data_IF_196897377848
#
_entry.id   IF_196897377848
#
_cell.length_a   1.000
_cell.length_b   1.000
_cell.length_c   1.000
_cell.angle_alpha   90.00
_cell.angle_beta   90.00
_cell.angle_gamma   90.00
#
_symmetry.space_group_name_H-M   'P 1'
#
loop_
_entity.id
_entity.type
_entity.pdbx_description
1 polymer ?
#
# COMPACT_ATOMS: atom_id res chain seq x y z
N UNK A 1 0.74 -17.44 -15.46
CA UNK A 1 -0.61 -16.78 -14.89
C UNK A 1 -1.48 -17.85 -15.32
N UNK A 2 -2.28 -18.39 -15.27
CA UNK A 2 -3.24 -19.32 -15.59
C UNK A 2 -4.57 -18.69 -16.29
N UNK A 3 -5.10 -18.09 -17.42
CA UNK A 3 -6.03 -17.41 -17.60
C UNK A 3 -7.44 -17.05 -16.36
N UNK A 4 -7.38 -16.63 -15.48
CA UNK A 4 -8.61 -16.16 -14.55
C UNK A 4 -9.33 -15.08 -15.56
N UNK A 5 -10.21 -15.06 -15.95
CA UNK A 5 -10.86 -13.97 -16.50
C UNK A 5 -11.42 -12.95 -15.12
N UNK A 6 -10.71 -11.92 -15.69
CA UNK A 6 -11.25 -10.48 -15.01
C UNK A 6 -12.30 -10.31 -14.36
N UNK A 7 -12.46 -10.06 -12.75
CA UNK A 7 -13.91 -9.54 -12.29
C UNK A 7 -14.68 -8.17 -12.51
N UNK A 8 -13.32 -7.45 -12.25
CA UNK A 8 -13.75 -6.34 -12.53
C UNK A 8 -12.48 -5.57 -13.25
N UNK A 9 -12.70 -4.60 -14.88
CA UNK A 9 -12.15 -4.20 -15.56
C UNK A 9 -12.46 -2.65 -15.71
N UNK A 10 -11.28 -2.03 -15.53
CA UNK A 10 -11.62 -0.68 -15.50
C UNK A 10 -10.30 -0.45 -16.93
N UNK A 11 -10.83 0.52 -17.42
CA UNK A 11 -10.79 0.81 -19.18
C UNK A 11 -10.57 2.29 -19.76
N UNK A 12 -8.99 2.78 -19.40
CA UNK A 12 -8.74 4.37 -19.87
C UNK A 12 -9.98 5.54 -19.55
N UNK A 13 -10.12 4.68 -17.73
CA UNK A 13 -10.45 5.59 -17.14
C UNK A 13 -10.73 6.97 -16.67
N UNK A 14 -11.42 7.76 -17.05
CA UNK A 14 -11.19 9.31 -16.74
C UNK A 14 -12.16 10.02 -15.86
N UNK A 15 -11.70 10.98 -15.22
CA UNK A 15 -12.76 11.36 -14.11
C UNK A 15 -12.06 12.99 -14.25
N UNK A 16 -13.14 14.08 -14.51
CA UNK A 16 -13.00 15.67 -14.50
C UNK A 16 -13.84 15.94 -13.43
N UNK A 17 -13.43 16.92 -12.48
CA UNK A 17 -14.42 17.66 -11.79
C UNK A 17 -14.15 19.47 -12.30
N UNK A 18 -15.06 20.03 -13.51
CA UNK A 18 -14.83 21.18 -14.28
C UNK A 18 -13.62 21.30 -14.69
N UNK A 19 -12.58 21.57 -14.27
CA UNK A 19 -11.46 21.96 -15.57
C UNK A 19 -10.44 21.31 -14.42
N UNK A 20 -10.33 20.46 -13.04
CA UNK A 20 -9.66 19.61 -12.56
C UNK A 20 -9.59 18.40 -13.18
N UNK A 21 -8.72 17.73 -13.44
CA UNK A 21 -8.43 16.00 -13.70
C UNK A 21 -8.17 15.42 -12.51
N UNK A 22 -8.82 14.62 -11.91
CA UNK A 22 -8.96 13.66 -10.34
C UNK A 22 -8.51 12.41 -10.65
N UNK A 23 -8.52 12.12 -12.05
CA UNK A 23 -7.92 10.63 -12.54
C UNK A 23 -7.59 10.89 -13.91
N UNK A 24 -6.71 9.81 -14.83
CA UNK A 24 -6.60 10.30 -16.01
C UNK A 24 -5.78 8.84 -16.46
N UNK A 25 -6.45 8.20 -17.99
CA UNK A 25 -5.82 7.26 -18.15
C UNK A 25 -6.07 6.07 -16.86
N UNK A 26 -6.74 5.56 -16.35
CA UNK A 26 -6.65 4.65 -15.53
C UNK A 26 -6.86 3.18 -16.00
N UNK A 27 -6.50 2.78 -16.29
CA UNK A 27 -6.43 1.14 -16.33
C UNK A 27 -5.98 -0.18 -15.84
N UNK A 28 -7.02 -0.95 -15.28
CA UNK A 28 -6.82 -2.29 -14.60
C UNK A 28 -7.56 -3.11 -14.65
N UNK A 29 -7.30 -4.39 -14.22
CA UNK A 29 -7.94 -5.54 -13.95
C UNK A 29 -7.52 -5.98 -12.19
N UNK A 30 -9.04 -6.57 -11.66
CA UNK A 30 -8.99 -7.17 -10.51
C UNK A 30 -9.30 -8.36 -10.88
N UNK A 31 -9.18 -9.63 -10.35
CA UNK A 31 -9.59 -10.84 -10.48
C UNK A 31 -10.43 -11.71 -9.37
N UNK A 32 -11.35 -13.10 -9.43
CA UNK A 32 -12.65 -12.99 -8.88
C UNK A 32 -11.79 -13.44 -7.64
N UNK A 33 -11.98 -13.17 -6.24
CA UNK A 33 -11.44 -13.33 -4.73
C UNK A 33 -10.25 -12.77 -4.72
N UNK A 34 -9.97 -11.82 -5.53
CA UNK A 34 -8.39 -11.32 -5.38
C UNK A 34 -8.70 -9.58 -4.14
N UNK A 35 -7.67 -9.64 -3.39
CA UNK A 35 -7.85 -8.76 -2.45
C UNK A 35 -6.65 -7.41 -2.75
N UNK A 36 -7.29 -6.38 -3.68
CA UNK A 36 -6.42 -5.21 -4.17
C UNK A 36 -6.55 -4.53 -2.96
N UNK A 37 -5.06 -3.91 -3.32
CA UNK A 37 -5.35 -2.50 -2.19
C UNK A 37 -4.92 -1.36 -3.15
N UNK A 38 -5.35 0.27 -3.40
CA UNK A 38 -5.05 1.80 -3.50
C UNK A 38 -4.31 2.32 -2.82
N UNK A 39 -3.00 2.45 -3.13
CA UNK A 39 -2.39 2.76 -2.32
C UNK A 39 -1.62 4.08 -2.75
N UNK A 40 -1.41 5.27 -1.74
CA UNK A 40 -0.80 6.46 -2.47
C UNK A 40 -0.59 7.72 -1.74
N UNK A 41 -0.08 8.82 -1.82
CA UNK A 41 -0.49 9.82 -0.73
C UNK A 41 -2.11 10.25 -0.67
N UNK A 42 -2.43 11.32 -0.20
CA UNK A 42 -3.91 11.66 0.67
C UNK A 42 -3.95 12.86 -1.25
N UNK A 43 -5.25 12.79 -1.93
CA UNK A 43 -5.78 13.94 -2.59
C UNK A 43 -5.22 12.78 -3.85
N UNK A 44 -4.72 12.12 -4.26
CA UNK A 44 -4.10 11.50 -5.89
C UNK A 44 -5.25 10.64 -6.24
N UNK A 45 -6.47 10.31 -5.86
CA UNK A 45 -7.34 9.96 -7.02
C UNK A 45 -8.54 8.45 -6.41
N UNK A 46 -7.81 7.94 -4.86
CA UNK A 46 -7.69 6.26 -4.75
C UNK A 46 -9.19 6.80 -4.40
N UNK A 47 -9.75 7.66 -3.66
CA UNK A 47 -11.24 7.39 -3.29
C UNK A 47 -12.16 8.03 -4.28
N UNK A 48 -11.64 8.56 -5.42
CA UNK A 48 -12.63 8.89 -6.72
C UNK A 48 -12.15 7.30 -7.30
N UNK A 49 -11.38 6.93 -7.62
CA UNK A 49 -11.78 5.72 -8.53
C UNK A 49 -12.47 4.74 -7.83
N UNK A 50 -12.51 4.07 -6.16
CA UNK A 50 -13.47 3.52 -5.84
C UNK A 50 -14.72 4.17 -5.92
N UNK A 51 -14.96 5.17 -6.43
CA UNK A 51 -16.54 6.13 -5.96
C UNK A 51 -17.05 5.74 -7.47
N UNK A 52 -15.94 6.35 -8.22
CA UNK A 52 -15.90 5.75 -9.80
C UNK A 52 -16.31 4.09 -9.82
N UNK A 53 -15.78 3.19 -9.35
CA UNK A 53 -16.33 1.80 -9.80
C UNK A 53 -17.85 1.25 -8.81
N UNK A 54 -17.78 2.26 -8.00
CA UNK A 54 -19.05 2.13 -6.89
C UNK A 54 -20.31 3.16 -7.85
N UNK A 55 -20.27 3.52 -9.08
CA UNK A 55 -20.85 4.64 -9.59
C UNK A 55 -21.71 5.83 -8.55
N UNK A 56 -20.77 5.94 -7.76
CA UNK A 56 -20.96 6.89 -6.71
C UNK A 56 -21.05 8.59 -7.38
N UNK A 57 -19.63 8.17 -8.22
CA UNK A 57 -18.92 9.52 -9.23
C UNK A 57 -19.20 8.80 -10.35
N UNK A 58 -19.96 9.06 -11.57
CA UNK A 58 -20.02 8.42 -12.86
C UNK A 58 -18.45 9.04 -13.55
N UNK A 59 -17.99 8.81 -13.83
CA UNK A 59 -16.51 8.57 -15.09
C UNK A 59 -16.78 9.42 -15.67
N UNK A 60 -16.14 10.68 -16.80
CA UNK A 60 -15.74 11.41 -17.59
C UNK A 60 -15.55 10.70 -18.72
N UNK A 61 -14.36 10.03 -19.00
CA UNK A 61 -14.31 8.63 -20.23
C UNK A 61 -13.84 7.50 -19.64
N UNK A 62 -13.93 6.73 -20.26
CA UNK A 62 -13.70 4.87 -20.34
C UNK A 62 -14.67 4.58 -19.97
N UNK A 63 -14.55 2.94 -19.26
CA UNK A 63 -15.48 1.68 -19.10
C UNK A 63 -15.18 1.42 -17.91
N UNK A 64 -15.73 0.82 -17.13
CA UNK A 64 -16.19 -0.17 -15.62
C UNK A 64 -16.95 -1.63 -16.33
N UNK A 65 -16.24 -2.57 -15.96
CA UNK A 65 -16.93 -3.59 -16.65
C UNK A 65 -16.98 -4.57 -15.30
N UNK A 66 -18.26 -5.27 -14.98
CA UNK A 66 -18.33 -6.15 -13.52
C UNK A 66 -18.63 -7.79 -14.13
N UNK A 67 -18.18 -8.18 -14.07
CA UNK A 67 -18.36 -10.15 -14.43
C UNK A 67 -18.51 -10.07 -15.98
N UNK A 68 -18.34 -9.42 -16.86
CA UNK A 68 -18.11 -9.51 -17.96
C UNK A 68 -19.54 -8.65 -18.37
N UNK A 69 -20.11 -7.74 -17.24
CA UNK A 69 -21.13 -6.73 -17.78
C UNK A 69 -20.38 -5.13 -17.81
N UNK A 70 -20.90 -4.39 -18.44
CA UNK A 70 -20.89 -3.28 -18.93
C UNK A 70 -21.39 -2.31 -17.64
N UNK A 71 -21.08 -1.62 -16.64
CA UNK A 71 -21.49 -1.16 -15.42
C UNK A 71 -21.40 0.53 -15.56
N UNK A 72 -20.76 1.21 -16.50
CA UNK A 72 -20.30 2.17 -16.69
C UNK A 72 -21.19 3.61 -16.78
N UNK A 73 -22.69 3.26 -16.72
CA UNK A 73 -23.26 4.24 -17.11
C UNK A 73 -24.27 3.85 -15.84
N UNK A 74 -24.56 2.58 -15.16
CA UNK A 74 -25.47 2.35 -14.10
C UNK A 74 -25.34 2.97 -12.98
N UNK A 75 -26.15 3.72 -12.42
CA UNK A 75 -26.60 4.10 -10.59
C UNK A 75 -26.08 2.69 -9.63
N UNK A 76 -25.33 3.16 -8.64
CA UNK A 76 -24.71 2.11 -7.76
C UNK A 76 -26.25 1.22 -7.26
N UNK A 77 -27.37 1.32 -7.22
CA UNK A 77 -28.33 0.52 -6.60
C UNK A 77 -28.76 -0.93 -7.98
N UNK A 78 -27.75 -0.74 -9.33
CA UNK A 78 -27.87 -1.49 -10.05
C UNK A 78 -26.71 -2.03 -10.09
N UNK A 79 -25.38 -1.73 -9.67
CA UNK A 79 -24.01 -2.69 -9.26
C UNK A 79 -24.33 -3.59 -8.10
N UNK A 80 -23.22 -4.59 -8.40
CA UNK A 80 -23.52 -5.84 -7.12
C UNK A 80 -22.40 -5.56 -6.57
N UNK A 81 -22.06 -4.37 -5.75
CA UNK A 81 -21.13 -4.47 -4.63
C UNK A 81 -21.55 -3.92 -3.61
N UNK A 82 -21.05 -4.24 -2.27
CA UNK A 82 -21.27 -3.95 -0.73
C UNK A 82 -19.63 -2.55 -0.42
N UNK A 83 -20.14 -1.73 0.13
CA UNK A 83 -19.49 -0.85 0.87
C UNK A 83 -19.06 -0.45 1.80
N UNK A 84 -17.81 -0.15 2.40
CA UNK A 84 -17.36 0.04 3.93
C UNK A 84 -16.77 1.66 3.77
N UNK A 85 -17.48 2.60 4.41
CA UNK A 85 -16.95 4.40 4.29
C UNK A 85 -16.08 4.35 5.29
N UNK A 86 -15.17 5.48 5.38
CA UNK A 86 -14.01 5.89 6.34
C UNK A 86 -15.11 6.45 7.42
N UNK A 87 -16.09 6.60 7.82
CA UNK A 87 -16.89 7.16 8.68
C UNK A 87 -17.77 6.12 9.17
N UNK A 88 -17.27 4.57 8.82
CA UNK A 88 -18.84 3.46 8.76
C UNK A 88 -19.96 3.92 8.20
N UNK A 89 -20.38 5.07 8.49
CA UNK A 89 -22.01 5.42 7.61
C UNK A 89 -23.09 4.61 8.01
N UNK A 90 -22.70 4.38 9.24
CA UNK A 90 -23.85 3.41 10.23
C UNK A 90 -24.93 4.47 10.49
N UNK A 91 -26.26 4.15 10.60
CA UNK A 91 -27.68 4.75 10.50
C UNK A 91 -27.90 5.04 12.63
N UNK A 92 -27.29 6.13 12.70
CA UNK A 92 -27.20 6.12 14.04
C UNK A 92 -28.58 5.77 14.98
N UNK A 93 -29.58 6.06 14.56
CA UNK A 93 -31.04 5.53 14.91
C UNK A 93 -31.29 4.11 14.86
N UNK A 94 -30.93 3.65 14.34
CA UNK A 94 -31.09 2.35 14.09
C UNK A 94 -29.94 0.98 15.30
N UNK A 95 -30.88 -0.01 15.34
CA UNK A 95 -29.75 -0.86 16.26
C UNK A 95 -28.23 -1.59 15.06
N UNK A 96 -27.87 -2.32 15.90
CA UNK A 96 -27.38 -3.21 14.92
C UNK A 96 -27.87 -4.08 13.81
N UNK A 97 -28.83 -4.64 14.59
CA UNK A 97 -29.51 -5.29 13.86
C UNK A 97 -30.12 -4.80 12.60
N UNK A 98 -30.72 -3.79 12.78
CA UNK A 98 -31.39 -2.92 11.93
C UNK A 98 -30.37 -2.45 10.98
N UNK A 99 -28.95 -2.14 11.20
CA UNK A 99 -28.08 -1.55 10.32
C UNK A 99 -27.84 -2.77 9.23
N UNK A 100 -27.40 -3.86 9.95
CA UNK A 100 -27.23 -5.58 8.99
C UNK A 100 -28.20 -5.41 8.33
N UNK A 101 -29.34 -5.92 8.58
CA UNK A 101 -30.68 -6.13 7.64
C UNK A 101 -30.72 -5.16 6.89
N UNK A 102 -30.55 -3.80 6.77
CA UNK A 102 -31.10 -2.57 6.03
C UNK A 102 -31.17 -2.77 4.41
N UNK A 103 -30.15 -3.61 3.73
CA UNK A 103 -30.35 -3.90 2.04
C UNK A 103 -31.31 -5.35 1.98
N UNK A 104 -30.86 -5.89 2.91
CA UNK A 104 -32.41 -6.84 2.85
C UNK A 104 -33.67 -6.52 2.62
N UNK A 105 -33.73 -5.63 4.00
CA UNK A 105 -35.10 -4.92 4.12
C UNK A 105 -35.57 -4.37 2.06
N UNK A 106 -34.56 -3.83 1.99
CA UNK A 106 -34.92 -3.04 0.93
C UNK A 106 -34.96 -3.81 -0.67
N UNK A 107 -34.78 -5.33 -0.37
CA UNK A 107 -34.95 -6.08 -1.25
C UNK A 107 -35.85 -6.85 -1.26
N UNK A 108 -36.56 -6.42 -0.15
CA UNK A 108 -37.93 -7.02 0.31
C UNK A 108 -37.76 -8.77 0.64
N UNK A 109 -36.56 -8.99 1.34
CA UNK A 109 -36.29 -10.36 1.69
C UNK A 109 -37.46 -10.62 2.82
N UNK A 110 -37.73 -12.06 3.22
CA UNK A 110 -38.46 -12.97 4.38
C UNK A 110 -37.53 -12.18 5.91
N UNK A 111 -38.51 -11.81 6.78
CA UNK A 111 -38.25 -11.58 8.17
C UNK A 111 -37.23 -13.06 8.23
N UNK A 112 -37.37 -13.94 8.69
CA UNK A 112 -36.65 -15.41 9.09
C UNK A 112 -35.89 -15.42 8.00
N UNK A 113 -35.14 -15.45 6.56
CA UNK A 113 -33.87 -14.79 6.17
C UNK A 113 -33.57 -13.81 6.54
N UNK A 114 -33.82 -12.78 6.93
CA UNK A 114 -33.13 -11.58 7.76
C UNK A 114 -32.55 -12.03 8.87
N UNK A 115 -33.31 -12.64 9.64
CA UNK A 115 -32.87 -12.53 10.97
C UNK A 115 -31.82 -13.95 11.10
N UNK A 116 -31.97 -14.67 9.81
CA UNK A 116 -30.90 -16.09 10.23
C UNK A 116 -29.43 -15.07 9.49
N UNK A 117 -29.86 -14.09 8.16
CA UNK A 117 -28.39 -13.47 7.95
C UNK A 117 -27.73 -13.08 8.52
N UNK A 118 -28.63 -11.97 9.62
CA UNK A 118 -27.81 -11.11 10.26
C UNK A 118 -26.97 -11.81 11.26
N UNK A 119 -27.92 -12.93 12.06
CA UNK A 119 -27.18 -13.73 12.58
C UNK A 119 -26.04 -14.26 12.57
N UNK A 120 -25.93 -14.87 11.35
CA UNK A 120 -24.79 -15.75 10.54
C UNK A 120 -24.07 -14.88 10.46
N UNK A 121 -23.68 -13.15 9.84
CA UNK A 121 -22.74 -12.02 9.83
C UNK A 121 -22.31 -11.49 11.37
N UNK A 122 -23.11 -11.59 11.85
CA UNK A 122 -22.74 -11.28 13.65
C UNK A 122 -22.00 -12.37 13.92
N UNK A 123 -22.03 -13.23 14.20
CA UNK A 123 -21.70 -14.32 14.58
C UNK A 123 -19.80 -14.47 13.97
N UNK A 124 -19.73 -14.32 12.48
CA UNK A 124 -18.74 -14.25 11.81
C UNK A 124 -17.56 -12.79 11.98
N UNK A 125 -18.12 -12.00 13.03
CA UNK A 125 -17.75 -10.83 13.40
C UNK A 125 -17.32 -10.59 14.96
N UNK A 126 -17.92 -11.73 15.28
CA UNK A 126 -17.99 -12.06 17.19
C UNK A 126 -18.58 -10.43 17.80
N UNK A 127 -20.06 -10.47 17.43
CA UNK A 127 -20.63 -9.32 17.92
C UNK A 127 -22.06 -10.29 18.23
N UNK A 128 -22.62 -11.13 18.50
CA UNK A 128 -23.29 -12.01 19.01
C UNK A 128 -24.87 -11.34 19.97
N UNK A 129 -23.85 -10.68 20.88
CA UNK A 129 -24.50 -10.24 22.09
C UNK A 129 -24.73 -8.60 21.80
N UNK A 130 -24.64 -8.28 20.84
CA UNK A 130 -24.67 -6.74 20.27
C UNK A 130 -26.00 -6.15 19.69
N UNK A 131 -26.68 -7.18 19.12
CA UNK A 131 -27.70 -6.57 17.54
C UNK A 131 -28.88 -6.02 18.39
N UNK A 132 -28.86 -5.48 19.56
CA UNK A 132 -29.93 -4.76 20.04
C UNK A 132 -29.44 -3.35 20.33
N UNK A 133 -28.31 -3.21 20.25
CA UNK A 133 -27.59 -1.88 20.28
C UNK A 133 -27.42 -0.96 19.01
N UNK A 134 -27.42 0.25 19.99
CA UNK A 134 -27.08 1.28 18.84
C UNK A 134 -25.85 1.65 18.66
N UNK A 135 -25.21 1.91 17.46
CA UNK A 135 -23.97 2.78 17.28
C UNK A 135 -23.29 3.35 18.24
N UNK A 136 -23.89 4.22 19.13
CA UNK A 136 -22.70 5.26 19.78
C UNK A 136 -22.56 4.20 21.15
N UNK A 137 -23.34 3.27 21.26
CA UNK A 137 -23.04 1.86 22.34
C UNK A 137 -21.85 1.01 21.74
N UNK A 138 -21.36 1.49 20.94
CA UNK A 138 -19.92 0.81 20.32
C UNK A 138 -18.82 1.28 20.10
N UNK A 139 -17.67 0.21 20.40
CA UNK A 139 -16.48 1.37 20.28
C UNK A 139 -16.12 1.24 18.49
N UNK A 140 -15.42 2.02 18.20
CA UNK A 140 -14.43 1.75 16.57
C UNK A 140 -14.65 0.74 15.78
N UNK A 141 -13.89 0.31 16.70
CA UNK A 141 -14.10 -1.61 15.97
C UNK A 141 -15.30 -1.86 15.84
N UNK A 142 -16.50 -2.07 16.74
CA UNK A 142 -17.52 -2.87 16.74
C UNK A 142 -17.96 -1.92 15.54
N UNK A 143 -18.15 -0.59 15.24
CA UNK A 143 -18.85 0.31 14.24
C UNK A 143 -18.66 -0.49 13.27
N UNK A 144 -17.09 -0.76 12.36
CA UNK A 144 -16.89 -1.26 12.09
C UNK A 144 -16.92 -2.43 11.34
N UNK A 145 -16.79 -3.53 12.25
CA UNK A 145 -17.31 -4.93 11.92
C UNK A 145 -18.69 -4.79 11.70
N UNK A 146 -19.67 -3.80 12.15
CA UNK A 146 -21.02 -3.65 11.80
C UNK A 146 -21.27 -3.11 10.65
N UNK A 147 -20.38 -2.02 10.11
CA UNK A 147 -20.46 -1.71 8.80
C UNK A 147 -20.57 -2.89 7.89
N UNK A 148 -18.73 -3.55 8.14
CA UNK A 148 -18.48 -4.75 7.25
C UNK A 148 -19.92 -5.23 7.13
N UNK A 149 -20.36 -6.49 8.49
CA UNK A 149 -21.59 -7.04 8.19
C UNK A 149 -23.19 -6.40 7.40
N UNK A 150 -22.83 -5.15 7.37
CA UNK A 150 -23.90 -4.32 6.56
C UNK A 150 -23.50 -4.67 4.96
N UNK A 151 -22.29 -4.69 4.92
CA UNK A 151 -21.71 -4.64 3.28
C UNK A 151 -21.96 -5.24 2.92
N UNK A 152 -21.58 -6.69 3.95
CA UNK A 152 -21.72 -8.12 2.88
C UNK A 152 -22.88 -9.14 3.26
N UNK A 153 -24.26 -7.89 3.23
CA UNK A 153 -25.78 -9.05 4.02
C UNK A 153 -26.35 -9.17 2.96
N UNK A 154 -25.92 -8.23 1.66
CA UNK A 154 -26.74 -8.46 0.64
C UNK A 154 -26.03 -9.40 -0.21
N UNK A 155 -25.08 -10.53 0.04
CA UNK A 155 -23.74 -11.14 -0.62
C UNK A 155 -23.50 -10.48 -1.62
N UNK A 156 -22.82 -8.92 -1.78
CA UNK A 156 -22.34 -8.69 -2.73
C UNK A 156 -20.77 -9.69 -4.12
N UNK A 157 -20.63 -9.65 -4.80
CA UNK A 157 -19.77 -10.12 -5.31
C UNK A 157 -18.66 -9.10 -5.21
N UNK A 158 -18.76 -7.82 -5.08
CA UNK A 158 -17.47 -7.11 -4.81
C UNK A 158 -17.71 -5.96 -3.70
N UNK A 159 -16.30 -6.35 -2.85
CA UNK A 159 -16.51 -5.30 -1.61
C UNK A 159 -15.26 -4.43 -1.69
N UNK A 160 -15.92 -3.16 -1.75
CA UNK A 160 -15.46 -1.99 -1.52
C UNK A 160 -14.61 -0.98 0.26
N UNK A 161 -13.75 -1.21 0.82
CA UNK A 161 -13.40 -0.42 1.78
C UNK A 161 -12.80 0.82 1.96
N UNK A 162 -13.01 1.90 1.88
CA UNK A 162 -13.01 3.27 1.77
C UNK A 162 -12.17 3.64 2.98
N UNK A 163 -10.44 3.49 3.50
CA UNK A 163 -10.33 3.43 4.42
C UNK A 163 -10.78 3.14 5.91
N UNK A 164 -11.17 1.68 5.61
CA UNK A 164 -11.90 0.63 6.77
C UNK A 164 -11.10 0.90 8.12
N UNK A 165 -9.82 1.44 8.14
CA UNK A 165 -8.90 1.28 9.55
C UNK A 165 -8.41 2.24 10.11
N UNK A 166 -9.15 3.71 8.96
CA UNK A 166 -7.79 4.75 9.62
C UNK A 166 -8.23 5.58 11.19
N UNK A 167 -9.73 5.28 11.13
CA UNK A 167 -9.99 5.52 12.74
C UNK A 167 -9.92 4.95 13.69
N UNK A 168 -9.23 4.26 13.87
CA UNK A 168 -8.89 3.21 14.77
C UNK A 168 -7.66 3.19 15.60
N UNK A 169 -7.14 3.30 16.81
CA UNK A 169 -6.05 2.86 17.37
C UNK A 169 -4.75 1.80 16.90
N UNK A 170 -3.50 2.06 17.42
CA UNK A 170 -2.38 1.31 16.49
C UNK A 170 -2.96 -0.41 16.52
N UNK A 171 -3.35 -0.83 17.87
CA UNK A 171 -3.32 -2.95 18.19
C UNK A 171 -4.50 -2.61 17.94
N UNK A 172 -5.42 -2.39 17.77
CA UNK A 172 -7.12 -2.61 17.19
C UNK A 172 -7.28 -2.55 15.48
N UNK A 173 -6.08 -2.26 14.75
CA UNK A 173 -5.80 -1.68 13.49
C UNK A 173 -5.07 -3.40 12.76
N UNK A 174 -3.97 -3.43 14.13
CA UNK A 174 -3.46 -4.80 14.13
C UNK A 174 -4.12 -5.78 13.47
N UNK A 175 -4.98 -6.28 14.90
CA UNK A 175 -6.10 -7.12 14.78
C UNK A 175 -6.97 -7.28 14.13
N UNK A 176 -7.71 -6.20 13.34
CA UNK A 176 -8.67 -6.22 12.44
C UNK A 176 -8.36 -5.96 11.22
N UNK A 177 -6.93 -5.76 10.55
CA UNK A 177 -6.01 -6.26 9.41
C UNK A 177 -6.66 -7.78 9.51
N UNK A 178 -5.61 -8.52 10.28
CA UNK A 178 -6.01 -9.86 10.00
C UNK A 178 -7.34 -10.43 10.13
N UNK A 179 -8.73 -10.25 10.98
CA UNK A 179 -9.99 -10.26 10.93
C UNK A 179 -10.62 -10.11 9.62
N UNK A 180 -9.93 -8.93 9.01
CA UNK A 180 -10.73 -8.81 7.31
C UNK A 180 -10.02 -9.53 6.33
N UNK A 181 -9.00 -9.82 6.71
CA UNK A 181 -8.43 -10.31 5.43
C UNK A 181 -8.61 -12.05 5.25
N UNK A 182 -8.83 -12.54 6.90
CA UNK A 182 -9.31 -13.62 7.04
C UNK A 182 -10.93 -14.07 6.94
N UNK A 183 -11.98 -12.92 6.90
CA UNK A 183 -12.95 -13.17 6.51
C UNK A 183 -13.29 -12.69 4.69
N UNK A 184 -12.33 -12.37 4.06
CA UNK A 184 -12.26 -11.93 2.61
C UNK A 184 -11.70 -13.62 2.20
N UNK A 185 -11.23 -14.40 2.80
CA UNK A 185 -10.48 -15.55 2.54
C UNK A 185 -11.76 -16.47 2.37
N UNK A 186 -12.13 -16.55 3.43
CA UNK A 186 -13.02 -18.00 4.11
C UNK A 186 -14.14 -17.31 3.00
N UNK A 187 -14.71 -16.10 2.67
CA UNK A 187 -15.76 -15.73 1.42
C UNK A 187 -15.39 -15.51 0.26
N UNK A 188 -14.41 -15.82 -0.41
CA UNK A 188 -13.64 -15.79 -1.60
C UNK A 188 -14.42 -14.58 -2.12
N UNK A 189 -14.45 -13.08 -1.62
CA UNK A 189 -15.15 -12.26 -1.98
C UNK A 189 -13.95 -11.40 -2.70
N UNK A 190 -14.30 -11.06 -4.11
CA UNK A 190 -13.57 -10.34 -4.87
C UNK A 190 -13.66 -8.88 -3.64
N UNK A 191 -12.16 -7.53 -3.40
CA UNK A 191 -12.06 -7.02 -2.04
C UNK A 191 -10.97 -6.21 -3.03
N UNK A 192 -11.71 -4.60 -2.82
CA UNK A 192 -10.66 -3.31 -3.20
C UNK A 192 -10.86 -2.70 -2.11
N UNK A 193 -9.62 -2.49 -1.54
CA UNK A 193 -9.45 -1.30 -0.43
C UNK A 193 -8.64 -0.13 -0.53
N UNK A 194 -9.24 0.95 -0.07
CA UNK A 194 -8.16 2.26 -0.62
C UNK A 194 -7.64 2.16 1.29
N UNK A 195 -6.18 2.64 0.65
CA UNK A 195 -5.50 3.31 2.50
C UNK A 195 -4.47 3.87 2.06
N UNK A 196 -3.91 4.81 2.84
CA UNK A 196 -2.43 5.47 2.90
C UNK A 196 -2.07 4.78 3.86
N UNK A 197 -1.80 3.80 4.63
CA UNK A 197 -1.04 3.22 5.39
C UNK A 197 -0.49 2.04 4.53
N UNK A 198 0.85 1.87 4.76
CA UNK A 198 1.05 1.25 3.60
C UNK A 198 1.64 -0.83 4.30
N UNK A 199 1.80 -0.65 5.49
CA UNK A 199 1.70 -1.91 5.85
C UNK A 199 0.32 -2.45 6.04
N UNK A 200 -0.65 -1.67 5.62
CA UNK A 200 -2.22 -2.34 5.66
C UNK A 200 -2.01 -3.09 4.20
N UNK A 201 -1.39 -2.19 3.49
CA UNK A 201 -1.53 -2.68 1.66
C UNK A 201 -0.58 -3.48 1.93
N UNK A 202 0.66 -3.81 2.22
CA UNK A 202 2.08 -5.01 2.44
C UNK A 202 1.34 -6.02 2.95
N UNK A 203 0.74 -6.19 3.94
CA UNK A 203 -0.19 -7.38 4.59
C UNK A 203 -1.66 -7.79 4.30
N UNK A 204 -2.28 -7.28 3.58
CA UNK A 204 -3.54 -7.41 3.04
C UNK A 204 -3.84 -7.76 1.81
N UNK A 205 -2.97 -7.02 0.73
CA UNK A 205 -3.32 -7.53 -0.43
C UNK A 205 -2.66 -8.12 -1.58
N UNK A 206 -3.19 -8.92 -1.95
CA UNK A 206 -2.48 -10.28 -3.07
C UNK A 206 -2.13 -8.93 -4.35
N UNK A 207 -2.69 -7.95 -4.52
CA UNK A 207 -2.03 -6.88 -5.09
C UNK A 207 -2.04 -5.56 -4.59
N UNK A 208 -1.11 -4.69 -5.02
CA UNK A 208 -1.11 -3.05 -4.82
C UNK A 208 -1.34 -2.50 -5.89
N UNK A 209 -1.75 -1.40 -6.43
CA UNK A 209 -1.88 -0.58 -7.44
C UNK A 209 -1.72 0.88 -6.56
N UNK A 210 -0.24 1.73 -7.10
CA UNK A 210 0.78 2.48 -6.71
C UNK A 210 -0.18 3.92 -7.52
N UNK A 211 -0.69 4.54 -6.77
CA UNK A 211 -1.22 5.84 -7.29
C UNK A 211 -0.66 7.51 -6.87
N UNK A 212 -0.32 7.88 -7.78
CA UNK A 212 -0.05 9.25 -7.42
C UNK A 212 -0.38 10.44 -8.78
N UNK A 213 -1.14 11.64 -8.36
CA UNK A 213 -1.37 12.51 -8.85
C UNK A 213 -2.26 12.24 -10.23
N UNK A 214 -3.70 11.12 -9.54
CA UNK A 214 -4.90 10.84 -10.43
C UNK A 214 -4.07 9.65 -11.83
N UNK A 215 -2.62 9.25 -11.72
CA UNK A 215 -2.36 8.33 -12.46
C UNK A 215 -1.74 7.12 -11.70
N UNK A 216 -1.69 5.88 -11.99
CA UNK A 216 -0.85 4.63 -12.20
C UNK A 216 0.22 4.59 -11.64
N UNK A 217 1.32 4.80 -11.05
CA UNK A 217 2.65 4.77 -10.95
C UNK A 217 2.85 2.84 -11.18
N UNK A 218 2.35 1.82 -10.22
CA UNK A 218 2.95 0.21 -10.36
C UNK A 218 1.58 -0.24 -9.97
N UNK A 219 1.62 -1.30 -10.46
CA UNK A 219 0.65 -2.28 -10.08
C UNK A 219 1.29 -3.68 -9.89
N UNK A 220 1.40 -4.66 -9.03
CA UNK A 220 2.67 -5.44 -8.48
C UNK A 220 1.93 -5.89 -7.07
N UNK A 221 2.79 -7.42 -6.50
CA UNK A 221 2.55 -8.13 -5.11
C UNK A 221 3.08 -7.00 -4.43
N UNK A 222 3.19 -7.32 -3.04
CA UNK A 222 3.38 -6.31 -2.31
C UNK A 222 4.86 -6.38 -2.38
N UNK A 223 5.60 -8.07 -2.68
CA UNK A 223 6.75 -8.02 -3.20
C UNK A 223 7.43 -7.30 -3.69
N UNK A 224 7.03 -6.98 -5.40
CA UNK A 224 7.21 -6.58 -6.36
C UNK A 224 7.43 -5.53 -5.87
N UNK A 225 6.66 -4.57 -5.53
CA UNK A 225 6.62 -3.06 -5.16
C UNK A 225 7.28 -2.57 -4.20
N UNK A 226 7.76 -3.54 -2.98
CA UNK A 226 8.96 -3.30 -1.91
C UNK A 226 10.17 -3.22 -3.13
N UNK A 227 10.22 -4.32 -3.61
CA UNK A 227 11.69 -5.10 -3.81
C UNK A 227 12.08 -4.82 -5.38
N UNK A 228 11.12 -3.99 -6.47
CA UNK A 228 11.06 -3.45 -7.82
C UNK A 228 10.83 -2.65 -7.73
N UNK A 229 10.65 -1.45 -7.06
CA UNK A 229 10.00 -0.34 -7.54
C UNK A 229 10.27 0.13 -8.78
N UNK A 230 9.45 0.75 -9.72
CA UNK A 230 9.36 1.13 -11.21
C UNK A 230 10.35 2.47 -11.30
N UNK A 231 10.14 3.28 -9.94
CA UNK A 231 10.45 4.38 -10.17
C UNK A 231 11.15 5.28 -8.99
N UNK A 232 11.36 6.38 -8.56
CA UNK A 232 12.02 7.00 -7.54
C UNK A 232 10.51 7.31 -6.68
N UNK A 233 9.35 7.67 -7.08
CA UNK A 233 8.51 8.36 -5.89
C UNK A 233 7.69 6.79 -5.57
N UNK A 234 7.73 5.88 -6.39
CA UNK A 234 7.20 4.32 -5.67
C UNK A 234 8.30 3.66 -4.36
N UNK A 235 9.55 4.01 -4.87
CA UNK A 235 10.87 4.00 -3.76
C UNK A 235 10.95 4.94 -3.51
N UNK A 236 10.49 5.59 -3.20
CA UNK A 236 10.12 7.01 -1.20
C UNK A 236 9.15 6.33 -0.82
N UNK A 237 7.94 6.42 -1.85
CA UNK A 237 6.83 6.21 -1.10
C UNK A 237 6.65 5.15 0.05
N UNK A 238 7.02 3.56 -0.92
CA UNK A 238 6.89 2.66 0.24
C UNK A 238 8.44 2.30 0.85
N UNK A 239 8.01 1.86 1.99
CA UNK A 239 9.28 2.06 3.13
C UNK A 239 10.41 3.34 3.12
N UNK A 240 11.89 3.09 3.59
CA UNK A 240 12.63 3.98 3.87
C UNK A 240 13.35 3.63 2.54
N UNK A 241 13.93 4.74 1.87
CA UNK A 241 15.11 4.54 0.96
C UNK A 241 16.69 5.25 0.78
N UNK A 242 17.39 4.79 0.66
CA UNK A 242 18.59 5.70 0.72
C UNK A 242 18.58 6.47 -1.34
N UNK A 243 18.47 7.45 -1.32
CA UNK A 243 19.07 8.43 -2.63
C UNK A 243 20.47 8.85 -2.59
N UNK A 244 21.10 8.45 -3.57
CA UNK A 244 22.31 8.98 -3.76
C UNK A 244 22.49 9.55 -5.17
N UNK A 245 23.19 11.06 -4.89
CA UNK A 245 23.33 11.44 -6.49
C UNK A 245 24.49 10.93 -7.20
N UNK A 246 24.31 10.39 -8.42
CA UNK A 246 25.26 10.04 -9.23
C UNK A 246 25.43 10.02 -10.35
N UNK A 247 26.55 9.57 -11.45
CA UNK A 247 26.30 9.57 -12.58
C UNK A 247 27.03 7.65 -13.34
N UNK A 248 26.69 7.51 -14.45
CA UNK A 248 26.53 6.38 -14.88
C UNK A 248 27.75 6.13 -15.82
N UNK A 249 28.35 4.72 -14.75
CA UNK A 249 29.75 4.72 -15.87
C UNK A 249 29.49 3.47 -16.48
N UNK A 250 30.67 2.47 -16.84
CA UNK A 250 30.89 1.53 -17.78
C UNK A 250 29.53 0.56 -17.59
N UNK A 251 29.18 -0.63 -18.11
CA UNK A 251 27.87 -1.49 -18.16
C UNK A 251 28.35 -2.28 -16.51
N UNK A 252 27.08 -2.01 -16.04
CA UNK A 252 27.03 -2.70 -14.39
C UNK A 252 28.15 -1.84 -13.31
N UNK A 253 28.60 -0.48 -13.36
CA UNK A 253 29.15 0.12 -13.21
C UNK A 253 28.08 1.62 -12.48
N UNK A 254 28.61 2.74 -11.84
CA UNK A 254 27.65 3.72 -11.06
C UNK A 254 28.83 4.10 -10.41
N UNK A 255 28.92 5.58 -10.50
CA UNK A 255 29.52 6.23 -9.54
C UNK A 255 28.63 7.27 -8.60
N UNK A 256 29.34 7.15 -7.63
CA UNK A 256 28.47 7.95 -6.04
C UNK A 256 29.59 8.51 -5.21
N UNK A 257 30.05 9.71 -5.52
CA UNK A 257 30.83 10.73 -4.54
C UNK A 257 32.62 10.25 -5.13
N UNK A 258 32.40 10.13 -5.89
CA UNK A 258 33.67 9.36 -6.46
C UNK A 258 34.32 8.00 -6.27
N UNK A 259 33.06 7.32 -5.50
CA UNK A 259 33.07 5.53 -5.74
C UNK A 259 33.09 4.97 -6.35
N UNK A 260 33.31 4.44 -7.18
CA UNK A 260 32.63 3.11 -8.05
C UNK A 260 31.61 1.83 -7.58
N UNK A 261 30.74 1.64 -7.71
CA UNK A 261 30.08 0.78 -6.96
C UNK A 261 29.47 -0.33 -8.23
N UNK A 262 29.84 -1.34 -8.14
CA UNK A 262 29.04 -2.52 -9.50
C UNK A 262 27.75 -2.58 -8.84
N UNK A 263 26.70 -2.08 -10.10
CA UNK A 263 25.28 -2.53 -10.11
C UNK A 263 24.79 -3.14 -10.95
N UNK A 264 24.01 -4.33 -10.65
CA UNK A 264 24.24 -5.45 -11.52
C UNK A 264 22.26 -5.18 -11.79
N UNK A 265 21.61 -4.47 -11.30
CA UNK A 265 20.37 -4.21 -12.38
C UNK A 265 20.77 -2.83 -12.74
N UNK A 266 21.54 -2.20 -13.50
CA UNK A 266 21.53 -0.95 -14.50
C UNK A 266 20.52 -0.57 -15.42
N UNK A 267 19.80 0.83 -15.37
CA UNK A 267 18.82 0.66 -16.38
C UNK A 267 19.45 0.56 -17.51
N UNK A 268 18.22 -0.12 -18.48
CA UNK A 268 18.06 0.08 -19.69
C UNK A 268 18.45 1.11 -20.37
N UNK A 269 19.59 1.77 -21.40
CA UNK A 269 19.01 3.26 -22.30
C UNK A 269 19.80 4.30 -21.38
N UNK A 270 20.54 4.31 -20.35
CA UNK A 270 21.47 5.16 -19.57
C UNK A 270 22.74 5.10 -20.00
N UNK A 271 23.12 6.34 -20.97
CA UNK A 271 24.65 6.23 -21.42
C UNK A 271 25.70 6.64 -20.45
N UNK A 272 26.87 6.00 -20.70
CA UNK A 272 27.88 6.59 -19.40
C UNK A 272 27.94 7.79 -19.44
N UNK A 273 28.10 8.75 -18.19
CA UNK A 273 27.97 10.07 -17.72
C UNK A 273 26.85 10.52 -17.30
N UNK A 274 25.32 10.06 -17.92
CA UNK A 274 24.50 10.13 -17.20
C UNK A 274 24.53 10.64 -16.19
N UNK A 275 23.11 11.77 -15.62
CA UNK A 275 23.05 11.98 -14.48
C UNK A 275 21.87 10.94 -14.22
N UNK A 276 22.42 10.36 -12.64
CA UNK A 276 21.54 8.95 -11.81
C UNK A 276 21.02 9.08 -10.64
N UNK A 277 19.98 8.49 -10.28
CA UNK A 277 19.75 8.21 -9.11
C UNK A 277 20.23 6.55 -8.59
N UNK A 278 21.32 6.30 -7.19
CA UNK A 278 21.20 5.23 -7.39
C UNK A 278 20.39 4.72 -5.72
N UNK A 279 19.98 4.02 -5.69
CA UNK A 279 18.96 3.43 -4.26
C UNK A 279 19.17 2.10 -3.94
N UNK A 280 19.08 2.69 -2.70
CA UNK A 280 19.38 1.38 -1.79
C UNK A 280 18.34 1.07 -0.38
N UNK A 281 17.72 0.39 -0.29
CA UNK A 281 17.22 0.06 1.29
C UNK A 281 17.96 0.11 2.67
N UNK A 282 17.63 0.65 3.96
CA UNK A 282 18.50 0.53 4.75
C UNK A 282 18.80 -0.93 5.58
N UNK A 283 18.07 -1.37 5.03
CA UNK A 283 18.14 -2.91 5.58
C UNK A 283 18.85 -4.04 4.64
N UNK A 284 18.57 -3.39 3.21
CA UNK A 284 19.70 -4.15 2.19
C UNK A 284 20.93 -3.77 2.20
N UNK A 285 22.05 -2.60 3.10
CA UNK A 285 22.92 -2.53 3.73
C UNK A 285 23.54 -3.64 4.27
N UNK A 286 24.85 -3.56 3.58
CA UNK A 286 25.92 -5.30 4.48
C UNK A 286 26.15 -4.38 5.64
N UNK A 287 26.55 -4.87 6.76
CA UNK A 287 26.88 -4.30 8.08
C UNK A 287 27.37 -5.53 9.08
N UNK A 288 27.33 -6.55 8.22
CA UNK A 288 28.55 -7.50 9.28
C UNK A 288 28.86 -8.47 8.31
N UNK A 289 30.28 -8.57 8.80
CA UNK A 289 31.10 -9.38 8.04
C UNK A 289 31.95 -8.68 7.29
N UNK A 290 31.82 -7.61 6.64
CA UNK A 290 32.12 -6.70 5.43
C UNK A 290 33.60 -6.44 6.03
N UNK A 291 34.02 -6.42 4.94
CA UNK A 291 35.73 -5.66 4.58
C UNK A 291 36.25 -5.34 3.72
N UNK A 292 37.44 -4.45 3.60
CA UNK A 292 37.33 -3.43 2.70
C UNK A 292 37.93 -3.98 1.12
N UNK A 293 37.64 -5.50 1.14
CA UNK A 293 38.19 -6.36 -0.15
C UNK A 293 36.72 -6.79 -0.57
N UNK A 294 35.45 -6.16 0.14
CA UNK A 294 34.05 -6.86 -0.44
C UNK A 294 33.63 -5.71 -1.31
N UNK A 295 33.33 -6.44 -2.53
CA UNK A 295 32.65 -5.64 -3.46
C UNK A 295 31.94 -4.46 -2.55
N UNK A 296 31.81 -3.42 -3.19
CA UNK A 296 31.41 -2.25 -3.33
C UNK A 296 31.43 -2.22 -1.53
N UNK A 297 32.87 -2.13 -0.85
CA UNK A 297 33.25 -1.84 0.39
C UNK A 297 32.96 -0.39 0.43
N UNK A 298 32.23 0.46 1.44
CA UNK A 298 32.33 1.91 1.80
C UNK A 298 32.48 2.07 3.01
N UNK A 299 33.79 2.66 3.57
CA UNK A 299 34.65 3.18 4.75
C UNK A 299 33.13 4.67 5.32
N UNK A 300 33.01 4.65 6.36
CA UNK A 300 31.95 5.51 6.84
C UNK A 300 32.20 5.46 8.34
N UNK A 301 31.61 6.78 8.96
CA UNK A 301 31.79 7.00 10.33
C UNK A 301 30.33 7.09 10.66
N UNK A 302 30.02 6.53 12.04
CA UNK A 302 28.61 6.61 12.45
C UNK A 302 27.92 8.15 12.97
N UNK A 303 27.55 8.96 12.51
CA UNK A 303 26.91 10.04 12.64
C UNK A 303 25.76 9.91 14.03
N UNK A 304 24.68 9.05 13.77
CA UNK A 304 23.53 8.89 14.38
C UNK A 304 23.30 7.13 14.56
N UNK A 305 22.50 7.11 16.03
CA UNK A 305 22.73 5.63 16.05
C UNK A 305 20.99 6.07 16.93
N UNK A 306 19.74 5.83 15.90
CA UNK A 306 18.33 5.69 16.69
C UNK A 306 17.73 4.37 16.64
N UNK A 307 17.52 3.86 18.29
CA UNK A 307 16.46 2.84 18.43
C UNK A 307 15.36 2.70 17.97
N UNK A 308 14.90 1.52 17.23
CA UNK A 308 13.56 1.82 16.59
C UNK A 308 12.81 0.55 16.70
N UNK A 309 13.32 -0.33 18.50
CA UNK A 309 12.46 -0.95 19.03
C UNK A 309 13.50 -2.10 18.62
N UNK A 310 12.96 -2.52 17.04
CA UNK A 310 13.73 -4.38 17.20
C UNK A 310 14.93 -4.35 16.36
N UNK A 311 14.99 -3.09 16.04
CA UNK A 311 16.89 -2.39 15.29
C UNK A 311 17.26 -1.51 15.48
N UNK A 312 18.28 -0.70 15.47
CA UNK A 312 18.90 0.73 15.21
C UNK A 312 19.28 1.11 13.65
N UNK A 313 18.93 2.41 13.68
CA UNK A 313 18.89 3.07 12.25
C UNK A 313 20.28 3.79 12.78
N UNK A 314 21.01 3.68 11.82
CA UNK A 314 22.49 4.14 11.62
C UNK A 314 22.27 5.35 11.02
N UNK A 315 22.84 6.54 10.70
CA UNK A 315 23.52 7.09 9.82
C UNK A 315 24.68 7.36 9.81
N UNK A 316 25.24 7.14 8.38
CA UNK A 316 26.39 6.70 8.19
C UNK A 316 27.21 7.97 7.21
N UNK A 317 28.07 8.64 7.79
CA UNK A 317 28.86 9.54 6.91
C UNK A 317 29.23 8.67 6.13
N UNK A 318 29.80 8.89 4.71
CA UNK A 318 30.47 8.64 3.73
C UNK A 318 32.03 9.28 3.95
N UNK A 319 33.19 8.62 4.27
CA UNK A 319 34.59 8.90 4.43
C UNK A 319 34.94 9.88 3.00
N UNK A 320 35.32 10.98 2.95
CA UNK A 320 36.34 11.29 1.83
C UNK A 320 35.37 12.00 0.41
N UNK A 321 33.81 11.92 0.71
CA UNK A 321 32.54 11.98 0.60
C UNK A 321 31.67 12.99 0.19
N UNK A 322 31.89 14.52 1.36
CA UNK A 322 31.49 15.42 1.24
C UNK A 322 30.21 15.42 2.82
N UNK A 323 28.88 15.47 2.65
CA UNK A 323 27.89 15.39 3.23
C UNK A 323 27.15 14.09 2.80
N UNK A 324 27.55 13.70 2.00
CA UNK A 324 27.01 12.25 1.39
C UNK A 324 26.62 11.31 3.19
N UNK A 325 25.36 10.66 2.99
CA UNK A 325 25.33 9.96 4.32
C UNK A 325 24.60 8.61 3.85
N UNK A 326 24.38 7.35 4.11
CA UNK A 326 23.78 6.22 4.12
C UNK A 326 22.88 6.13 5.60
N UNK A 327 21.81 5.90 5.35
CA UNK A 327 20.75 4.90 6.34
C UNK A 327 21.04 3.32 6.38
N UNK A 328 21.71 2.91 7.46
CA UNK A 328 21.83 1.42 7.22
C UNK A 328 20.77 0.82 8.49
N UNK A 329 20.12 0.22 8.99
CA UNK A 329 19.47 -1.14 9.94
C UNK A 329 20.61 -2.23 10.71
N UNK A 330 20.65 -1.92 11.96
CA UNK A 330 21.36 -2.54 12.47
C UNK A 330 21.24 -3.33 13.35
N UNK A 331 21.38 -4.14 13.55
CA UNK A 331 20.14 -5.87 14.46
C UNK A 331 20.91 -5.22 15.64
N UNK A 332 20.11 -5.76 16.58
CA UNK A 332 20.83 -4.84 18.40
C UNK A 332 21.67 -6.10 18.47
N UNK A 333 21.81 -7.03 18.14
CA UNK A 333 22.92 -8.51 18.24
C UNK A 333 24.19 -7.38 17.97
N UNK A 334 23.89 -6.62 16.43
CA UNK A 334 25.01 -6.63 15.78
C UNK A 334 25.81 -5.12 16.55
N UNK A 335 24.83 -4.34 17.21
CA UNK A 335 25.43 -2.91 18.01
C UNK A 335 25.93 -3.50 19.26
N UNK A 336 25.22 -4.64 20.03
CA UNK A 336 25.83 -4.82 21.11
C UNK A 336 27.09 -5.94 21.36
N UNK A 337 27.41 -7.05 20.29
CA UNK A 337 28.23 -7.75 19.71
C UNK A 337 29.38 -6.65 19.97
N UNK A 338 29.45 -5.90 19.11
CA UNK A 338 30.82 -4.66 18.48
C UNK A 338 30.60 -3.58 19.61
N UNK A 339 30.08 -2.87 20.30
CA UNK A 339 29.74 -2.49 21.32
C UNK A 339 29.57 -0.96 20.23
N UNK A 340 29.41 -0.77 19.28
CA UNK A 340 28.83 -0.03 18.09
C UNK A 340 28.38 1.37 19.04
N UNK A 341 29.14 2.23 18.53
CA UNK A 341 28.62 4.03 18.94
C UNK A 341 28.42 4.79 18.08
N UNK A 342 28.33 6.36 18.43
CA UNK A 342 28.38 7.19 17.57
C UNK A 342 29.98 7.80 17.31
N UNK A 343 30.07 8.33 15.91
CA UNK A 343 31.66 8.46 16.16
C UNK A 343 32.68 7.39 15.10
N UNK A 344 32.16 6.61 15.74
CA UNK A 344 32.93 5.52 15.40
C UNK A 344 33.20 5.01 14.06
N UNK A 345 34.30 4.82 13.46
CA UNK A 345 34.57 4.53 12.07
C UNK A 345 33.64 2.70 11.66
N UNK A 346 33.20 2.49 10.61
CA UNK A 346 32.46 1.23 10.33
C UNK A 346 32.31 1.21 8.93
N UNK A 347 32.54 -0.02 8.64
CA UNK A 347 32.80 -0.73 6.50
C UNK A 347 31.52 -1.76 6.59
N UNK A 348 30.69 -0.31 5.58
CA UNK A 348 29.77 -1.44 5.01
C UNK A 348 29.76 -1.68 3.66
N UNK A 349 29.12 -2.57 2.86
CA UNK A 349 29.20 -2.46 1.92
C UNK A 349 27.34 -2.90 1.07
N UNK A 350 27.42 -1.95 0.04
CA UNK A 350 26.12 -1.97 -0.73
C UNK A 350 26.16 -2.92 -2.11
N UNK A 351 25.11 -4.40 -1.40
CA UNK A 351 25.21 -5.27 -2.44
C UNK A 351 24.54 -4.93 -4.17
N UNK A 352 25.32 -5.46 -4.79
CA UNK A 352 25.01 -5.01 -6.33
C UNK A 352 23.87 -5.50 -6.75
N UNK A 353 23.26 -5.89 -6.28
CA UNK A 353 21.83 -7.08 -6.85
C UNK A 353 20.75 -5.85 -5.98
N UNK A 354 21.16 -5.76 -5.30
CA UNK A 354 20.25 -5.01 -3.85
C UNK A 354 19.97 -3.24 -4.61
N UNK A 355 21.10 -3.21 -5.13
CA UNK A 355 21.05 -1.28 -5.76
C UNK A 355 20.25 -1.35 -7.29
N UNK A 356 19.54 0.06 -7.00
CA UNK A 356 18.79 0.50 -8.05
C UNK A 356 18.74 1.68 -8.89
N UNK A 357 18.76 1.64 -9.96
CA UNK A 357 19.32 2.82 -10.51
C UNK A 357 18.27 3.42 -11.47
N UNK A 358 17.99 4.56 -11.33
CA UNK A 358 17.41 5.49 -12.16
C UNK A 358 17.69 6.44 -13.19
N UNK A 359 17.43 6.34 -14.05
CA UNK A 359 17.93 7.80 -15.20
C UNK A 359 17.45 9.27 -15.13
N UNK A 360 16.79 9.40 -13.68
CA UNK A 360 16.22 10.69 -13.42
C UNK A 360 17.12 11.25 -11.95
N UNK A 361 17.48 12.44 -11.92
CA UNK A 361 17.36 13.28 -10.43
C UNK A 361 16.37 13.36 -9.93
N UNK A 362 16.26 12.34 -8.41
CA UNK A 362 15.28 12.78 -7.76
C UNK A 362 16.12 13.39 -6.45
N UNK A 363 15.52 14.48 -6.22
CA UNK A 363 15.27 15.34 -4.95
C UNK A 363 14.30 14.78 -3.36
N UNK A 364 15.18 14.51 -2.78
CA UNK A 364 14.47 13.59 -1.59
C UNK A 364 13.73 14.95 -0.78
N UNK A 365 12.33 14.77 -0.52
CA UNK A 365 11.73 15.89 0.28
C UNK A 365 12.49 16.12 1.28
N UNK A 366 13.36 15.61 1.69
CA UNK A 366 14.19 15.68 2.98
C UNK A 366 15.91 16.40 3.19
N UNK A 367 16.09 16.64 1.28
CA UNK A 367 16.99 17.37 0.86
C UNK A 367 17.26 18.75 1.25
N UNK A 368 15.90 19.47 0.89
CA UNK A 368 15.41 20.76 1.35
C UNK A 368 15.55 21.49 2.86
N UNK A 369 16.71 20.78 3.62
CA UNK A 369 16.90 21.80 4.93
C UNK A 369 18.34 22.03 5.23
#
# INVERSE_FOLDING_TARGET
MTGKDAYLKVENLTKMFGDFTALEDISLEVFEGEFVCFLGPSGCGKTTLLRAIAGLDIQTHGRVEQAGKDISGLPPLERDFGIVFQSYALFPNLTVHQNVAYGLVSRKTSKPEIDARVAELLESVGLVDQEDKYPAQLSGGQQQRVALSRALATKPGLLLLDEPLSALDAKVRVRLRHEIKQLQLKLGITTIMVTHDQEEALTMADRIVVMNEGVIEQIGTPQDIYSRPVNPFVADFIGTMNFLAGTAGDPAQVCVCDIELAAANGPEGIKKDDSITVCIRPEDVATRGVTLDTTNAVLTVIETLEFLGSFYRATLRVQDAGKTAIRADFSINLVRDLNISEGQEFTIALPSDHIRVYGETFAHADDVI
#
